data_IF_289788586976
#
_entry.id   IF_289788586976
#
_cell.length_a   1.000
_cell.length_b   1.000
_cell.length_c   1.000
_cell.angle_alpha   90.00
_cell.angle_beta   90.00
_cell.angle_gamma   90.00
#
_symmetry.space_group_name_H-M   'P 1'
#
loop_
_entity.id
_entity.type
_entity.pdbx_description
1 polymer ?
#
# COMPACT_ATOMS: atom_id res chain seq x y z
N UNK A 1 -3.84 -43.12 -4.83
CA UNK A 1 -2.68 -41.69 -5.34
C UNK A 1 -2.88 -40.47 -4.69
N UNK A 2 -2.57 -40.70 -3.24
CA UNK A 2 -2.34 -38.90 -2.32
C UNK A 2 -1.38 -38.03 -2.68
N UNK A 3 -1.26 -36.88 -3.35
CA UNK A 3 -0.52 -35.99 -3.33
C UNK A 3 -0.03 -35.46 -2.03
N UNK A 4 1.03 -35.67 -1.69
CA UNK A 4 1.51 -35.04 -0.02
C UNK A 4 2.27 -33.58 -0.83
N UNK A 5 1.36 -32.54 -0.57
CA UNK A 5 2.12 -31.22 -0.66
C UNK A 5 3.23 -30.61 0.58
N UNK A 6 4.29 -30.83 0.12
CA UNK A 6 5.35 -30.58 1.46
C UNK A 6 5.93 -28.67 1.30
N UNK A 7 4.94 -28.37 2.33
CA UNK A 7 5.15 -26.91 2.24
C UNK A 7 6.36 -26.80 2.91
N UNK A 8 7.56 -26.63 2.28
CA UNK A 8 8.93 -25.70 2.33
C UNK A 8 9.15 -24.53 3.20
N UNK A 9 9.00 -24.80 4.49
CA UNK A 9 9.37 -23.44 4.86
C UNK A 9 10.53 -22.43 4.60
N UNK A 10 10.57 -21.51 3.76
CA UNK A 10 11.30 -20.78 3.62
C UNK A 10 12.02 -19.76 4.76
N UNK A 11 13.01 -19.67 4.73
CA UNK A 11 14.01 -18.80 6.04
C UNK A 11 13.44 -17.48 5.27
N UNK A 12 13.68 -16.70 6.27
CA UNK A 12 14.04 -15.11 5.72
C UNK A 12 15.07 -14.81 5.21
N UNK A 13 15.68 -14.44 4.57
CA UNK A 13 17.15 -14.35 4.20
C UNK A 13 17.86 -12.95 4.01
N UNK A 14 16.86 -12.07 3.82
CA UNK A 14 17.16 -10.36 4.44
C UNK A 14 16.03 -9.38 4.41
N UNK A 15 16.52 -8.51 5.82
CA UNK A 15 15.42 -7.57 6.22
C UNK A 15 16.28 -6.48 6.64
N UNK A 16 15.81 -5.62 6.66
CA UNK A 16 16.82 -4.09 6.86
C UNK A 16 15.19 -3.32 7.79
N UNK A 17 16.28 -2.92 8.74
CA UNK A 17 15.17 -1.90 9.86
C UNK A 17 15.42 -0.48 9.38
N UNK A 18 13.85 -0.09 9.35
CA UNK A 18 13.96 1.40 9.20
C UNK A 18 13.35 2.03 10.41
N UNK A 19 14.17 2.92 10.75
CA UNK A 19 13.57 3.45 12.12
C UNK A 19 13.05 5.11 11.81
N UNK A 20 12.38 5.26 12.56
CA UNK A 20 11.08 6.57 12.24
C UNK A 20 11.32 7.07 13.70
N UNK A 21 10.97 8.56 13.94
CA UNK A 21 11.07 9.66 14.90
C UNK A 21 9.86 8.90 15.81
N UNK A 22 9.97 9.63 16.85
CA UNK A 22 8.17 9.68 17.52
C UNK A 22 7.78 10.96 16.81
N UNK A 23 6.02 10.21 16.51
CA UNK A 23 5.52 11.54 16.37
C UNK A 23 4.47 11.90 17.31
N UNK A 24 3.97 13.19 17.30
CA UNK A 24 2.66 13.47 17.94
C UNK A 24 1.37 12.18 17.68
N UNK A 25 0.54 11.93 18.83
CA UNK A 25 -0.33 11.09 18.58
C UNK A 25 -1.48 11.64 17.54
N UNK A 26 -1.49 13.04 17.57
CA UNK A 26 -2.55 14.02 16.62
C UNK A 26 -2.07 15.36 16.19
N UNK A 27 -2.29 15.32 15.06
CA UNK A 27 -1.86 16.77 14.18
C UNK A 27 -2.81 16.91 13.42
N UNK A 28 -3.74 17.80 13.27
CA UNK A 28 -4.96 18.21 12.58
C UNK A 28 -4.86 18.26 10.99
N UNK A 29 -3.76 18.93 10.77
CA UNK A 29 -3.23 19.60 9.84
C UNK A 29 -2.71 18.24 8.95
N UNK A 30 -1.48 17.33 9.83
CA UNK A 30 -0.99 16.00 9.86
C UNK A 30 -1.94 15.48 8.63
N UNK A 31 -3.15 15.06 9.58
CA UNK A 31 -3.93 13.99 9.56
C UNK A 31 -5.36 14.52 8.19
N UNK A 32 -5.45 15.50 7.84
CA UNK A 32 -5.66 15.99 6.76
C UNK A 32 -4.63 15.79 5.74
N UNK A 33 -3.98 16.39 5.69
CA UNK A 33 -2.99 16.12 4.59
C UNK A 33 -2.74 14.35 4.20
N UNK A 34 -2.78 13.34 4.86
CA UNK A 34 -2.77 12.02 4.96
C UNK A 34 -4.12 11.38 4.35
N UNK A 35 -4.84 11.50 5.15
CA UNK A 35 -6.34 10.94 5.09
C UNK A 35 -7.24 11.57 3.64
N UNK A 36 -6.81 13.11 3.57
CA UNK A 36 -7.61 13.15 2.03
C UNK A 36 -6.73 13.51 0.75
N UNK A 37 -5.76 13.51 0.93
CA UNK A 37 -4.29 13.95 0.09
C UNK A 37 -3.79 13.03 -0.41
N UNK A 38 -3.54 11.55 0.23
CA UNK A 38 -2.65 10.53 -0.02
C UNK A 38 -3.76 9.34 -0.47
N UNK A 39 -3.30 8.50 -1.24
CA UNK A 39 -3.32 7.29 -1.23
C UNK A 39 -2.17 6.26 -0.68
N UNK A 40 -2.72 4.82 -0.18
CA UNK A 40 -1.91 3.39 -0.50
C UNK A 40 -2.34 2.66 -1.41
N UNK A 41 -1.41 2.06 -2.57
CA UNK A 41 -1.93 1.01 -2.73
C UNK A 41 -0.95 -0.12 -2.80
N UNK A 42 -1.15 -1.68 -2.61
CA UNK A 42 -0.45 -2.35 -3.06
C UNK A 42 0.34 -2.45 -4.70
N UNK A 43 -0.71 -2.12 -5.36
CA UNK A 43 -0.08 -2.48 -6.94
C UNK A 43 0.76 -1.00 -7.36
N UNK A 44 0.92 0.11 -6.63
CA UNK A 44 2.07 1.08 -7.22
C UNK A 44 3.15 0.85 -6.03
N UNK A 45 3.44 -0.51 -6.84
CA UNK A 45 5.12 -1.44 -6.75
C UNK A 45 5.75 -1.03 -7.83
N UNK A 46 6.90 -1.87 -7.59
CA UNK A 46 7.93 -2.06 -8.62
C UNK A 46 7.77 -3.36 -9.46
N UNK A 47 8.04 -3.39 -10.67
CA UNK A 47 7.52 -4.78 -11.43
C UNK A 47 7.98 -6.13 -10.59
N UNK A 48 9.16 -5.96 -10.03
CA UNK A 48 9.82 -7.30 -9.35
C UNK A 48 8.90 -7.66 -7.57
N UNK A 49 8.01 -6.86 -7.29
CA UNK A 49 7.28 -6.86 -6.22
C UNK A 49 5.97 -6.84 -7.17
N UNK A 50 5.55 -7.26 -8.08
CA UNK A 50 3.93 -7.19 -7.96
C UNK A 50 3.32 -8.31 -7.25
N UNK A 51 2.05 -7.91 -6.66
CA UNK A 51 1.34 -8.57 -5.57
C UNK A 51 0.74 -10.10 -6.32
N UNK A 52 1.23 -10.87 -5.96
CA UNK A 52 0.66 -12.27 -6.53
C UNK A 52 -0.69 -12.72 -5.33
N UNK A 53 -1.19 -14.18 -5.92
CA UNK A 53 -2.22 -14.35 -5.17
C UNK A 53 -3.77 -13.64 -5.46
N UNK A 54 -4.54 -14.71 -4.74
CA UNK A 54 -6.24 -14.23 -5.38
C UNK A 54 -6.78 -12.62 -4.76
N UNK A 55 -6.13 -13.13 -3.33
CA UNK A 55 -6.57 -11.80 -2.30
C UNK A 55 -5.86 -10.45 -3.13
N UNK A 56 -4.58 -10.59 -3.54
CA UNK A 56 -4.00 -9.08 -4.45
C UNK A 56 -4.83 -9.35 -5.40
N UNK A 57 -5.10 -9.94 -6.44
CA UNK A 57 -5.74 -9.34 -7.49
C UNK A 57 -7.14 -8.88 -7.50
N UNK A 58 -7.79 -9.53 -6.35
CA UNK A 58 -9.16 -9.00 -6.00
C UNK A 58 -8.92 -7.68 -5.67
N UNK A 59 -7.49 -7.32 -4.98
CA UNK A 59 -7.66 -6.02 -4.15
C UNK A 59 -7.10 -4.96 -4.99
N UNK A 60 -7.27 -5.08 -6.60
CA UNK A 60 -6.73 -4.12 -7.79
C UNK A 60 -7.86 -3.33 -7.99
N UNK A 61 -8.86 -3.70 -8.08
CA UNK A 61 -10.45 -2.67 -8.47
C UNK A 61 -10.88 -2.07 -7.16
N UNK A 62 -10.95 -2.12 -5.91
CA UNK A 62 -11.09 -1.66 -4.72
C UNK A 62 -10.55 -0.44 -4.55
N UNK A 63 -8.87 -0.88 -4.42
CA UNK A 63 -7.68 0.13 -4.78
C UNK A 63 -7.66 1.58 -5.49
N UNK A 64 -8.66 1.40 -7.45
CA UNK A 64 -8.28 1.90 -7.97
C UNK A 64 -9.42 2.80 -7.24
N UNK A 65 -10.63 2.09 -7.41
CA UNK A 65 -12.21 2.89 -7.23
C UNK A 65 -12.05 4.04 -6.21
N UNK A 66 -11.76 3.44 -4.63
CA UNK A 66 -11.72 4.15 -3.50
C UNK A 66 -10.81 5.43 -3.44
N UNK A 67 -9.53 5.80 -3.86
CA UNK A 67 -9.30 7.41 -4.18
C UNK A 67 -10.06 8.03 -4.85
N UNK A 68 -10.23 7.40 -6.08
CA UNK A 68 -11.49 8.07 -7.15
C UNK A 68 -12.76 8.89 -6.45
N UNK A 69 -13.44 7.60 -5.96
CA UNK A 69 -14.67 8.36 -5.05
C UNK A 69 -13.83 9.51 -3.68
N UNK A 70 -12.72 9.28 -2.67
CA UNK A 70 -12.65 9.81 -1.71
C UNK A 70 -12.35 11.36 -2.98
N UNK A 71 -11.61 11.27 -3.58
CA UNK A 71 -10.88 12.86 -4.36
C UNK A 71 -12.54 13.46 -4.24
N UNK A 72 -13.30 13.26 -5.06
CA UNK A 72 -14.67 13.81 -5.45
C UNK A 72 -15.46 13.78 -3.88
N UNK A 73 -15.80 12.87 -3.24
CA UNK A 73 -16.26 13.46 -2.38
C UNK A 73 -15.56 14.49 -0.98
N UNK A 74 -14.64 14.22 -0.84
CA UNK A 74 -13.56 15.32 0.14
C UNK A 74 -13.13 16.81 -0.75
N UNK A 75 -13.47 16.64 -2.24
CA UNK A 75 -13.17 17.82 -3.19
C UNK A 75 -11.97 18.05 -2.97
N UNK A 76 -10.88 17.32 -2.57
CA UNK A 76 -9.22 16.84 -2.74
C UNK A 76 -8.66 16.16 -3.17
N UNK A 77 -7.65 16.69 -4.48
CA UNK A 77 -6.87 15.67 -5.16
C UNK A 77 -6.11 15.20 -4.44
N UNK A 78 -5.88 13.71 -4.89
CA UNK A 78 -4.63 12.85 -4.35
C UNK A 78 -3.52 13.47 -5.18
N UNK A 79 -2.38 13.80 -4.08
CA UNK A 79 -0.77 14.30 -4.68
C UNK A 79 -0.11 13.24 -4.21
N UNK A 80 0.15 12.29 -5.72
CA UNK A 80 0.88 12.00 -6.12
C UNK A 80 2.67 11.85 -5.58
N UNK A 81 3.39 11.26 -4.75
CA UNK A 81 4.95 12.14 -5.31
C UNK A 81 5.40 12.44 -6.66
N UNK A 82 5.70 13.04 -6.98
CA UNK A 82 6.38 13.18 -8.56
C UNK A 82 7.55 12.41 -8.39
N UNK A 83 7.41 11.75 -10.16
CA UNK A 83 9.10 11.34 -10.22
C UNK A 83 10.10 12.48 -10.58
N UNK A 84 10.21 13.02 -9.01
CA UNK A 84 11.42 13.54 -9.46
C UNK A 84 12.91 12.67 -8.43
N UNK A 85 13.96 12.36 -9.20
CA UNK A 85 14.63 11.81 -8.85
C UNK A 85 15.37 12.73 -7.91
#
# INVERSE_FOLDING_TARGET
>A
MGVSLAVGRTAISEAVAIAVRQQDSWDEERVRAMDAGMRFSVFTGLAAHRPLGNINRARKAPYRHSPTFRQRFDGCPIHEPGSER
#
